data_IF_582023619777
#
_entry.id   IF_582023619777
#
_cell.length_a   1.000
_cell.length_b   1.000
_cell.length_c   1.000
_cell.angle_alpha   90.00
_cell.angle_beta   90.00
_cell.angle_gamma   90.00
#
_symmetry.space_group_name_H-M   'P 1'
#
loop_
_entity.id
_entity.type
_entity.pdbx_description
1 polymer ?
#
# COMPACT_ATOMS: atom_id res chain seq x y z
N UNK A 1 17.34 41.78 -17.92
CA UNK A 1 17.03 41.32 -16.39
C UNK A 1 15.66 41.74 -16.19
N UNK A 2 15.12 40.77 -15.23
CA UNK A 2 13.98 41.11 -15.22
C UNK A 2 13.76 41.66 -13.58
N UNK A 3 13.52 43.34 -13.48
CA UNK A 3 13.54 43.85 -12.54
C UNK A 3 11.69 43.91 -11.72
N UNK A 4 11.39 43.58 -10.76
CA UNK A 4 10.16 43.46 -10.54
C UNK A 4 10.29 44.07 -8.81
N UNK A 5 9.39 45.10 -8.31
CA UNK A 5 9.08 45.14 -7.43
C UNK A 5 9.24 44.60 -6.04
N UNK A 6 9.47 45.06 -4.99
CA UNK A 6 8.67 44.36 -3.94
C UNK A 6 7.40 43.71 -3.64
N UNK A 7 6.44 44.54 -4.07
CA UNK A 7 5.17 44.78 -4.35
C UNK A 7 4.65 43.97 -4.76
N UNK A 8 5.27 43.84 -6.10
CA UNK A 8 4.92 42.17 -7.26
C UNK A 8 5.46 41.00 -6.65
N UNK A 9 6.19 41.23 -5.83
CA UNK A 9 7.22 39.67 -5.36
C UNK A 9 6.17 39.56 -4.35
N UNK A 10 5.36 40.29 -3.28
CA UNK A 10 4.40 39.79 -2.31
C UNK A 10 2.94 39.62 -3.31
N UNK A 11 2.62 40.12 -4.06
CA UNK A 11 1.26 39.68 -4.96
C UNK A 11 1.19 38.26 -5.38
N UNK A 12 0.05 37.71 -4.91
CA UNK A 12 -0.14 36.38 -5.44
C UNK A 12 -0.26 36.22 -6.70
N UNK A 13 0.34 35.03 -7.00
CA UNK A 13 0.23 34.94 -8.74
C UNK A 13 -1.26 33.96 -8.99
N UNK A 14 -1.31 34.51 -10.17
CA UNK A 14 -2.64 34.45 -10.57
C UNK A 14 -3.26 33.12 -10.91
N UNK A 15 -2.19 32.76 -11.01
CA UNK A 15 -2.05 31.19 -11.54
C UNK A 15 -2.68 30.09 -10.31
N UNK A 16 -2.32 30.57 -8.98
CA UNK A 16 -2.36 29.83 -8.15
C UNK A 16 -3.70 29.74 -7.10
N UNK A 17 -4.83 31.02 -8.19
CA UNK A 17 -5.86 31.15 -7.20
C UNK A 17 -6.93 30.65 -8.48
N UNK A 18 -6.52 30.04 -8.95
CA UNK A 18 -7.57 29.46 -10.29
C UNK A 18 -7.57 27.80 -9.82
N UNK A 19 -6.73 27.07 -8.68
CA UNK A 19 -6.88 26.01 -8.03
C UNK A 19 -7.84 26.12 -6.74
N UNK A 20 -8.72 25.70 -6.57
CA UNK A 20 -9.87 25.89 -5.93
C UNK A 20 -10.06 24.30 -5.03
N UNK A 21 -10.96 24.21 -3.76
CA UNK A 21 -11.16 22.75 -3.59
C UNK A 21 -12.04 22.06 -4.29
N UNK A 22 -12.71 22.63 -5.30
CA UNK A 22 -13.29 21.79 -6.39
C UNK A 22 -12.44 21.51 -7.79
N UNK A 23 -11.35 21.42 -7.47
CA UNK A 23 -10.44 21.34 -8.68
C UNK A 23 -10.22 23.12 -9.78
N UNK A 24 -9.34 22.79 -10.84
CA UNK A 24 -9.21 23.57 -11.82
C UNK A 24 -10.64 24.73 -11.99
N UNK A 25 -10.95 25.71 -11.47
CA UNK A 25 -11.62 27.07 -11.61
C UNK A 25 -11.12 27.93 -12.94
N UNK A 26 -11.99 27.43 -13.90
CA UNK A 26 -11.83 28.16 -14.97
C UNK A 26 -12.03 29.94 -15.09
N UNK A 27 -13.78 29.58 -14.12
CA UNK A 27 -14.18 31.15 -13.74
C UNK A 27 -14.66 31.46 -12.57
N UNK A 28 -13.58 30.36 -11.59
CA UNK A 28 -13.71 31.02 -10.41
C UNK A 28 -12.12 31.13 -9.88
N UNK A 29 -12.15 32.39 -9.13
CA UNK A 29 -10.58 32.65 -8.54
C UNK A 29 -10.84 32.59 -6.63
N UNK A 30 -9.72 32.06 -6.31
CA UNK A 30 -9.72 32.22 -4.49
C UNK A 30 -9.59 33.41 -4.68
N UNK A 31 -9.26 34.05 -3.54
CA UNK A 31 -8.66 34.92 -2.87
C UNK A 31 -7.67 35.12 -3.01
N UNK A 32 -6.33 35.64 -2.64
CA UNK A 32 -5.00 35.24 -2.15
C UNK A 32 -4.68 34.60 -0.60
N UNK A 33 -5.85 35.49 0.11
CA UNK A 33 -5.93 34.24 1.46
C UNK A 33 -6.43 32.79 1.53
N UNK A 34 -7.69 32.59 0.53
CA UNK A 34 -8.03 31.50 0.52
C UNK A 34 -7.42 30.86 -0.20
N UNK A 35 -6.81 31.37 -1.10
CA UNK A 35 -5.69 30.59 -2.14
C UNK A 35 -4.55 29.96 -1.57
N UNK A 36 -3.99 30.63 0.24
CA UNK A 36 -3.31 30.27 0.60
C UNK A 36 -3.40 28.66 1.91
N UNK A 37 -4.99 29.23 2.17
CA UNK A 37 -5.47 28.78 3.60
C UNK A 37 -5.69 27.18 2.46
N UNK A 38 -6.61 27.03 1.57
CA UNK A 38 -6.68 25.67 0.24
C UNK A 38 -5.19 25.42 0.11
N UNK A 39 -3.92 25.66 -0.03
CA UNK A 39 -2.85 25.33 -0.44
C UNK A 39 -2.01 24.84 0.87
N UNK A 40 -2.35 25.16 2.52
CA UNK A 40 -2.50 25.17 3.70
C UNK A 40 -2.50 23.35 3.88
N UNK A 41 -3.77 23.55 3.36
CA UNK A 41 -5.27 22.32 3.93
C UNK A 41 -4.57 21.00 2.41
N UNK A 42 -4.00 21.75 1.70
CA UNK A 42 -3.43 20.11 0.76
C UNK A 42 -2.21 19.46 1.42
N UNK A 43 -1.89 20.37 2.30
CA UNK A 43 -0.63 19.33 2.67
C UNK A 43 -0.99 18.73 4.70
N UNK A 44 -2.19 18.80 4.82
CA UNK A 44 -2.84 18.67 5.73
C UNK A 44 -2.49 17.31 5.52
N UNK A 45 -1.79 16.00 7.04
CA UNK A 45 -1.61 14.57 7.36
C UNK A 45 -0.06 14.61 6.74
N UNK A 46 0.36 15.64 6.43
CA UNK A 46 2.07 15.10 5.90
C UNK A 46 2.79 15.63 7.06
N UNK A 47 2.13 15.14 8.25
CA UNK A 47 3.64 15.39 9.55
C UNK A 47 4.47 14.11 9.29
N UNK A 48 5.56 14.49 10.46
CA UNK A 48 6.70 13.57 10.56
C UNK A 48 6.86 13.09 11.73
N UNK A 49 6.78 11.93 12.16
CA UNK A 49 7.12 11.12 13.37
C UNK A 49 8.31 11.96 14.19
N UNK A 50 7.96 12.04 15.32
CA UNK A 50 9.41 12.69 15.88
C UNK A 50 10.63 11.62 15.49
N UNK A 51 10.53 10.28 15.61
CA UNK A 51 11.63 9.72 15.85
C UNK A 51 12.56 10.27 13.94
N UNK A 52 12.01 10.99 13.07
CA UNK A 52 12.80 11.16 11.96
C UNK A 52 14.35 11.81 12.39
N UNK A 53 15.12 11.67 11.77
CA UNK A 53 16.43 12.45 11.61
C UNK A 53 16.62 13.82 11.50
N UNK A 54 16.92 14.52 12.32
CA UNK A 54 16.54 15.46 12.17
C UNK A 54 17.77 16.89 10.57
N UNK A 55 18.31 15.78 9.79
CA UNK A 55 18.80 16.24 8.67
C UNK A 55 17.41 15.95 7.36
N UNK A 56 16.94 14.59 8.22
CA UNK A 56 16.04 14.39 6.67
C UNK A 56 14.71 15.64 6.77
N UNK A 57 13.95 15.87 8.54
CA UNK A 57 13.28 16.54 8.83
C UNK A 57 13.51 18.05 8.43
N UNK A 58 14.38 18.66 8.79
CA UNK A 58 14.60 20.18 7.94
C UNK A 58 14.54 20.56 6.61
N UNK A 59 15.18 19.13 5.72
CA UNK A 59 14.63 19.25 4.55
C UNK A 59 13.79 19.01 3.93
N UNK A 60 12.35 18.24 4.75
CA UNK A 60 11.37 17.91 4.54
C UNK A 60 10.44 19.22 4.66
N UNK A 61 10.86 20.08 5.80
CA UNK A 61 10.26 21.23 6.13
C UNK A 61 10.47 22.04 5.43
N UNK A 62 11.73 21.81 4.52
CA UNK A 62 12.29 23.21 3.07
C UNK A 62 11.03 22.62 1.98
N UNK A 63 11.25 21.40 1.59
CA UNK A 63 10.04 21.16 0.50
C UNK A 63 8.53 22.13 1.06
N UNK A 64 8.06 22.22 2.21
CA UNK A 64 6.77 22.32 2.35
C UNK A 64 6.65 23.80 2.54
N UNK A 65 7.78 24.54 3.17
CA UNK A 65 7.84 25.83 2.45
C UNK A 65 8.07 26.21 1.53
N UNK A 66 8.71 25.55 0.52
CA UNK A 66 8.64 26.08 -0.93
C UNK A 66 7.21 25.69 -1.70
N UNK A 67 6.82 24.68 -1.36
CA UNK A 67 5.53 24.87 -2.36
C UNK A 67 4.53 25.67 -1.33
N UNK A 68 4.13 26.30 -0.13
CA UNK A 68 3.82 27.68 0.06
C UNK A 68 4.12 28.85 -0.45
N UNK A 69 5.18 28.72 -0.77
CA UNK A 69 5.89 30.14 -1.62
C UNK A 69 5.26 30.13 -2.54
N UNK A 70 4.91 28.87 -3.28
CA UNK A 70 3.99 28.68 -4.28
C UNK A 70 2.88 29.66 -5.05
N UNK A 71 2.49 30.03 -3.56
CA UNK A 71 0.99 31.20 -3.81
C UNK A 71 1.73 32.49 -4.70
N UNK A 72 2.71 32.62 -4.04
CA UNK A 72 3.28 33.79 -4.96
C UNK A 72 4.21 33.62 -5.83
N UNK A 73 4.60 33.17 -6.25
CA UNK A 73 5.76 32.44 -7.26
C UNK A 73 5.19 31.22 -7.59
N UNK A 74 4.47 30.71 -8.56
CA UNK A 74 4.13 29.56 -9.46
C UNK A 74 5.08 28.23 -9.44
N UNK A 75 6.02 28.89 -10.03
CA UNK A 75 7.31 28.15 -10.27
C UNK A 75 7.72 27.10 -9.23
N UNK A 76 7.71 28.14 -7.72
CA UNK A 76 7.56 27.24 -6.76
C UNK A 76 7.17 25.96 -6.28
N UNK A 77 5.50 25.96 -6.67
CA UNK A 77 5.24 24.58 -6.93
C UNK A 77 6.16 23.09 -7.56
N UNK A 78 7.08 23.65 -8.64
CA UNK A 78 7.89 22.65 -9.88
C UNK A 78 8.68 22.35 -8.75
N UNK A 79 9.06 23.40 -8.10
CA UNK A 79 10.72 23.47 -7.25
C UNK A 79 10.68 22.51 -6.28
N UNK A 80 9.01 22.44 -5.47
CA UNK A 80 9.02 21.91 -4.03
C UNK A 80 8.41 20.44 -4.81
N UNK A 81 7.62 20.41 -5.73
CA UNK A 81 7.44 18.69 -6.21
C UNK A 81 9.04 18.27 -6.58
N UNK A 82 10.08 18.86 -7.16
CA UNK A 82 11.61 18.79 -7.37
C UNK A 82 12.21 18.07 -6.53
N UNK A 83 12.20 18.83 -5.53
CA UNK A 83 12.92 19.07 -4.26
C UNK A 83 12.52 17.69 -3.34
N UNK A 84 11.76 17.43 -3.68
CA UNK A 84 10.31 16.41 -2.93
C UNK A 84 11.29 15.01 -3.19
N UNK A 85 11.49 15.01 -4.26
CA UNK A 85 12.13 13.96 -4.61
C UNK A 85 13.08 13.03 -5.05
N UNK A 86 14.16 14.45 -4.45
CA UNK A 86 15.63 14.25 -4.07
C UNK A 86 15.68 14.06 -2.51
N UNK A 87 14.23 14.79 -1.96
CA UNK A 87 14.40 14.36 -0.22
C UNK A 87 14.19 12.84 -0.06
N UNK A 88 13.52 11.85 -0.89
CA UNK A 88 13.36 10.81 -1.28
C UNK A 88 14.71 10.19 -1.09
N UNK A 89 15.70 10.30 -1.71
CA UNK A 89 17.16 9.35 -1.86
C UNK A 89 17.49 9.83 -0.32
N UNK A 90 17.37 11.28 0.07
CA UNK A 90 18.22 11.83 1.28
C UNK A 90 17.86 10.79 2.58
N UNK A 91 16.23 10.99 2.31
CA UNK A 91 15.86 10.31 3.15
C UNK A 91 16.53 8.64 3.43
N UNK A 92 16.37 8.23 2.65
CA UNK A 92 16.57 6.70 2.38
C UNK A 92 18.06 6.62 2.90
N UNK A 93 19.24 7.56 2.93
CA UNK A 93 20.72 7.42 3.01
C UNK A 93 20.63 7.67 4.54
N UNK A 94 20.01 8.52 5.05
CA UNK A 94 20.17 9.07 6.60
C UNK A 94 19.53 7.54 7.69
N UNK A 95 17.99 7.21 6.88
CA UNK A 95 18.02 5.61 7.43
C UNK A 95 18.80 4.76 7.32
N UNK A 96 19.45 4.45 6.49
CA UNK A 96 20.44 3.31 5.90
C UNK A 96 21.86 3.66 6.62
N UNK A 97 22.32 4.78 7.16
CA UNK A 97 23.56 5.09 8.05
C UNK A 97 23.00 4.52 9.45
N UNK A 98 21.53 5.05 9.41
CA UNK A 98 21.27 4.89 11.18
C UNK A 98 20.90 3.74 11.61
N UNK A 99 20.08 3.15 10.94
CA UNK A 99 19.90 1.38 10.38
C UNK A 99 20.85 0.50 10.95
N UNK A 100 22.29 1.00 9.92
CA UNK A 100 23.40 -0.24 10.77
C UNK A 100 24.43 0.39 11.66
N UNK A 101 23.50 1.71 12.17
CA UNK A 101 24.55 2.10 13.44
C UNK A 101 26.05 2.66 12.55
N UNK A 102 25.98 2.74 11.23
CA UNK A 102 27.24 3.33 11.01
C UNK A 102 28.42 2.37 10.18
N UNK A 103 27.83 1.19 10.56
CA UNK A 103 28.49 -0.38 10.53
C UNK A 103 27.57 -1.37 9.40
N UNK A 104 28.40 -1.58 8.36
CA UNK A 104 27.62 -2.90 7.06
C UNK A 104 28.43 -3.54 7.07
N UNK A 105 28.14 -5.04 7.08
CA UNK A 105 28.41 -6.21 7.01
C UNK A 105 28.33 -6.76 5.70
N UNK A 106 29.58 -6.63 4.41
CA UNK A 106 29.88 -6.92 3.37
C UNK A 106 30.36 -8.63 2.84
N UNK A 107 30.17 -9.08 2.00
CA UNK A 107 29.53 -10.65 1.93
C UNK A 107 30.95 -10.68 0.47
N UNK A 108 32.25 -11.20 0.59
CA UNK A 108 32.55 -11.63 -0.87
C UNK A 108 31.70 -12.84 -1.89
N UNK A 109 30.92 -12.30 -2.52
CA UNK A 109 30.95 -13.84 -3.48
C UNK A 109 31.90 -14.34 -3.86
N UNK A 110 33.25 -14.46 -4.04
CA UNK A 110 34.00 -15.32 -4.25
C UNK A 110 34.37 -16.24 -3.62
N UNK A 111 34.65 -15.66 -2.38
CA UNK A 111 34.98 -16.32 -0.99
C UNK A 111 34.20 -16.55 0.38
N UNK A 112 32.88 -15.93 0.31
CA UNK A 112 32.46 -16.03 1.29
C UNK A 112 32.47 -15.35 2.61
N UNK A 113 34.09 -14.84 2.28
CA UNK A 113 34.59 -13.86 3.54
C UNK A 113 33.73 -12.80 4.04
N UNK A 114 33.78 -12.60 5.19
CA UNK A 114 32.86 -11.37 5.80
C UNK A 114 34.00 -10.36 6.05
N UNK A 115 33.27 -9.41 5.40
CA UNK A 115 34.60 -7.49 6.04
C UNK A 115 33.23 -6.77 6.40
N UNK A 116 33.35 -6.61 8.00
CA UNK A 116 32.84 -5.09 8.14
C UNK A 116 33.62 -3.55 7.63
N UNK A 117 32.31 -3.03 7.50
CA UNK A 117 32.98 -1.39 6.98
C UNK A 117 32.25 -0.40 7.81
N UNK A 118 33.37 0.37 8.36
CA UNK A 118 32.94 1.55 9.08
C UNK A 118 32.37 2.51 7.57
N UNK A 119 31.30 3.15 8.54
CA UNK A 119 30.87 3.92 6.97
C UNK A 119 30.03 5.31 8.11
N UNK A 120 30.38 6.08 8.22
CA UNK A 120 30.50 7.40 8.47
C UNK A 120 29.18 8.34 7.63
N UNK A 121 29.76 8.09 6.58
CA UNK A 121 28.95 9.32 5.59
C UNK A 121 28.77 8.06 3.93
N UNK A 122 27.86 8.41 2.93
CA UNK A 122 27.33 7.55 2.55
C UNK A 122 28.20 7.47 1.53
N UNK A 123 29.50 8.08 1.06
CA UNK A 123 30.46 8.34 0.34
C UNK A 123 31.54 7.13 0.65
N UNK A 124 31.43 7.01 1.69
CA UNK A 124 31.65 5.83 2.54
C UNK A 124 31.47 4.22 2.07
N UNK A 125 29.88 4.19 1.91
CA UNK A 125 29.63 3.32 1.83
C UNK A 125 29.62 3.32 0.39
N UNK A 126 30.09 4.34 -0.53
CA UNK A 126 30.36 3.64 -2.48
C UNK A 126 31.28 3.04 -2.12
N UNK A 127 32.59 3.96 -1.70
CA UNK A 127 34.21 3.59 -1.68
C UNK A 127 34.55 1.69 -0.55
N UNK A 128 33.32 1.42 0.32
CA UNK A 128 33.44 0.23 0.25
C UNK A 128 33.08 -0.72 -0.80
N UNK A 129 32.19 -0.35 -1.37
CA UNK A 129 32.02 -2.02 -2.69
C UNK A 129 32.97 -1.41 -3.66
N UNK A 130 33.33 -0.14 -3.95
CA UNK A 130 34.29 0.05 -5.07
C UNK A 130 35.78 -0.61 -5.16
N UNK A 131 35.92 -1.08 -3.63
CA UNK A 131 37.23 -1.56 -3.34
C UNK A 131 37.98 -3.23 -3.64
N UNK A 132 38.91 -3.36 -4.16
CA UNK A 132 39.48 -4.55 -4.86
C UNK A 132 39.11 -5.66 -4.29
N UNK A 133 38.51 -6.95 -4.73
CA UNK A 133 38.46 -8.33 -4.17
C UNK A 133 37.93 -9.22 -4.50
N UNK A 134 36.48 -8.78 -6.01
CA UNK A 134 35.27 -9.43 -6.41
C UNK A 134 34.15 -8.88 -5.86
N UNK A 135 33.22 -9.30 -6.31
CA UNK A 135 31.34 -8.67 -6.07
C UNK A 135 31.24 -8.77 -4.42
N UNK A 136 31.00 -8.08 -3.55
CA UNK A 136 30.86 -7.73 -2.87
C UNK A 136 29.16 -7.33 -2.60
N UNK A 137 28.54 -8.34 -1.82
CA UNK A 137 27.12 -8.05 -1.42
C UNK A 137 27.11 -7.50 -0.01
N UNK A 138 25.82 -6.63 0.05
CA UNK A 138 25.33 -6.23 1.98
C UNK A 138 24.51 -7.74 2.32
N UNK A 139 25.17 -7.54 3.40
CA UNK A 139 23.98 -8.61 4.10
C UNK A 139 23.24 -8.04 5.01
N UNK A 140 22.30 -8.75 4.71
CA UNK A 140 20.51 -8.01 5.11
C UNK A 140 20.39 -8.57 6.69
N UNK A 141 20.04 -7.75 7.64
CA UNK A 141 19.60 -8.13 8.92
C UNK A 141 18.55 -9.00 8.77
N UNK A 142 17.38 -8.91 8.48
CA UNK A 142 16.45 -9.86 8.52
C UNK A 142 17.37 -11.48 7.55
N UNK A 143 17.43 -12.50 7.84
CA UNK A 143 17.07 -13.65 7.56
C UNK A 143 18.32 -13.99 6.96
N UNK A 144 19.81 -12.88 7.01
CA UNK A 144 21.10 -12.59 6.85
C UNK A 144 21.33 -13.18 5.24
N UNK A 145 20.11 -12.75 4.52
CA UNK A 145 20.41 -13.04 2.75
C UNK A 145 21.33 -12.02 2.29
N UNK A 146 21.77 -12.21 1.20
CA UNK A 146 22.53 -11.50 0.38
C UNK A 146 21.89 -10.58 -0.40
N UNK A 147 22.12 -9.50 -0.35
CA UNK A 147 21.78 -8.50 -1.42
C UNK A 147 22.28 -7.60 -2.24
N UNK A 148 22.48 -7.94 -3.64
CA UNK A 148 23.17 -6.91 -4.70
C UNK A 148 22.94 -5.03 -4.17
N UNK A 149 23.95 -4.72 -3.67
CA UNK A 149 24.14 -3.05 -3.49
C UNK A 149 25.16 -2.56 -3.68
N UNK A 150 24.79 -1.37 -4.63
CA UNK A 150 26.09 -0.58 -5.16
C UNK A 150 25.69 0.65 -4.49
N UNK A 151 25.15 0.76 -3.51
CA UNK A 151 24.96 2.33 -2.89
C UNK A 151 24.32 3.45 -3.62
N UNK A 152 23.69 2.98 -4.91
CA UNK A 152 22.85 3.68 -5.63
C UNK A 152 21.55 3.71 -5.19
N UNK A 153 20.45 4.51 -5.78
CA UNK A 153 18.97 5.03 -5.13
C UNK A 153 17.93 3.79 -5.82
N UNK A 154 18.63 3.14 -6.63
CA UNK A 154 17.61 1.59 -6.58
C UNK A 154 18.04 0.54 -5.61
N UNK A 155 19.18 0.40 -5.61
CA UNK A 155 20.08 -0.58 -4.31
C UNK A 155 19.23 0.42 -2.96
N UNK A 156 19.20 0.93 -2.94
CA UNK A 156 18.62 1.91 -1.51
C UNK A 156 17.14 1.15 -1.21
N UNK A 157 16.01 1.52 -2.25
CA UNK A 157 14.76 1.08 -2.31
C UNK A 157 14.51 -0.34 -1.91
N UNK A 158 15.76 -0.96 -2.65
CA UNK A 158 15.34 -2.52 -2.45
C UNK A 158 16.18 -3.05 -1.26
N UNK A 159 17.29 -2.60 -0.97
CA UNK A 159 17.38 -2.55 0.48
C UNK A 159 16.52 -2.29 1.47
N UNK A 160 15.87 -0.95 1.35
CA UNK A 160 14.58 -1.02 2.46
C UNK A 160 13.24 -2.08 2.30
N UNK A 161 13.43 -2.39 1.48
CA UNK A 161 12.16 -3.49 0.93
C UNK A 161 12.56 -4.35 1.83
N UNK A 162 13.88 -5.40 1.44
CA UNK A 162 14.01 -6.39 1.68
C UNK A 162 14.65 -6.53 3.18
N UNK A 163 14.65 -5.15 4.06
CA UNK A 163 14.83 -5.07 5.59
C UNK A 163 13.47 -4.73 6.04
N UNK A 164 12.39 -5.02 5.07
CA UNK A 164 10.67 -5.03 5.94
C UNK A 164 10.55 -3.14 5.99
N UNK A 165 11.25 -2.69 5.67
CA UNK A 165 11.43 -0.91 6.14
C UNK A 165 10.18 -0.28 5.08
N UNK A 166 9.66 -1.02 4.17
CA UNK A 166 9.02 -0.04 3.29
C UNK A 166 8.21 -1.28 2.75
N UNK A 167 7.20 -1.59 3.64
CA UNK A 167 6.07 -2.76 2.71
C UNK A 167 5.03 -2.41 1.23
N UNK A 168 4.20 -2.92 1.22
CA UNK A 168 3.29 -2.77 0.34
C UNK A 168 3.36 -2.91 -1.33
N UNK A 169 2.95 -3.91 -2.08
CA UNK A 169 3.17 -3.84 -3.26
C UNK A 169 2.33 -2.99 -4.27
N UNK A 170 1.46 -1.92 -3.83
CA UNK A 170 1.08 -0.85 -4.68
C UNK A 170 2.52 0.35 -4.51
N UNK A 171 3.14 0.06 -3.62
CA UNK A 171 3.89 1.16 -3.52
C UNK A 171 5.37 0.16 -3.93
N UNK A 172 5.86 -0.11 -4.06
CA UNK A 172 6.79 -1.35 -5.04
C UNK A 172 6.41 -1.09 -6.51
N UNK A 173 5.45 -1.36 -7.28
CA UNK A 173 5.01 -1.29 -8.46
C UNK A 173 5.28 0.41 -9.02
N UNK A 174 5.16 1.05 -7.95
CA UNK A 174 5.30 2.91 -8.29
C UNK A 174 7.13 3.04 -8.04
N UNK A 175 8.39 2.17 -7.51
CA UNK A 175 9.24 2.31 -7.53
C UNK A 175 9.99 2.72 -8.68
N UNK A 176 9.76 2.15 -9.70
CA UNK A 176 10.66 2.17 -11.49
C UNK A 176 10.21 4.07 -11.52
N UNK A 177 9.01 4.12 -11.34
CA UNK A 177 8.61 5.18 -11.75
C UNK A 177 9.00 6.64 -10.88
N UNK A 178 9.07 6.58 -9.91
CA UNK A 178 9.64 7.36 -8.73
C UNK A 178 11.56 7.61 -8.82
N UNK A 179 11.97 6.21 -9.42
CA UNK A 179 13.43 6.53 -9.68
C UNK A 179 14.06 7.75 -10.82
N UNK A 180 12.81 6.96 -11.81
CA UNK A 180 12.75 7.95 -13.00
C UNK A 180 12.65 8.93 -13.21
N UNK A 181 11.30 9.51 -12.37
CA UNK A 181 11.07 10.88 -11.96
C UNK A 181 12.43 11.80 -11.09
N UNK A 182 12.76 10.94 -10.25
CA UNK A 182 14.19 11.47 -9.93
C UNK A 182 15.00 11.45 -10.85
N UNK A 183 15.44 10.81 -11.15
CA UNK A 183 16.83 11.07 -12.43
C UNK A 183 16.07 12.39 -13.05
N UNK A 184 15.08 12.27 -13.76
CA UNK A 184 14.65 13.65 -14.53
C UNK A 184 15.02 14.90 -14.42
N UNK A 185 14.85 14.60 -12.62
CA UNK A 185 15.18 16.38 -11.63
C UNK A 185 16.68 16.66 -11.78
N UNK A 186 17.63 15.23 -11.50
CA UNK A 186 18.92 15.27 -10.93
C UNK A 186 19.51 15.30 -12.35
N UNK A 187 19.25 15.27 -13.85
CA UNK A 187 20.00 15.47 -14.66
C UNK A 187 18.59 16.29 -15.72
N UNK A 188 18.24 17.12 -15.64
CA UNK A 188 17.10 18.11 -16.50
C UNK A 188 17.16 18.03 -17.90
N UNK A 189 16.85 17.72 -19.01
CA UNK A 189 16.96 17.63 -20.22
C UNK A 189 16.16 19.20 -20.97
N UNK A 190 15.05 19.50 -20.07
CA UNK A 190 14.30 20.71 -20.73
C UNK A 190 13.91 21.24 -19.75
N UNK A 191 12.72 22.50 -20.05
CA UNK A 191 11.68 23.18 -18.77
C UNK A 191 10.57 22.23 -18.65
N UNK A 192 9.72 22.17 -17.95
CA UNK A 192 9.03 21.81 -17.32
C UNK A 192 8.43 22.80 -16.23
N UNK A 193 7.19 22.46 -16.26
CA UNK A 193 6.10 23.07 -15.31
C UNK A 193 4.99 22.21 -14.51
N UNK A 194 4.96 22.37 -13.02
CA UNK A 194 4.30 21.01 -12.72
C UNK A 194 2.95 21.82 -11.75
N UNK A 195 1.71 21.42 -11.30
CA UNK A 195 0.84 21.86 -10.76
C UNK A 195 0.69 22.27 -8.78
N UNK A 196 0.35 22.98 -8.52
CA UNK A 196 0.43 22.73 -7.20
C UNK A 196 -0.44 21.17 -6.47
N UNK A 197 -1.69 20.26 -7.15
CA UNK A 197 -2.05 19.27 -6.74
C UNK A 197 -0.85 18.04 -6.81
N UNK A 198 -0.15 18.37 -8.16
CA UNK A 198 1.12 17.34 -8.22
C UNK A 198 2.12 17.57 -7.03
N UNK A 199 2.66 18.22 -6.76
CA UNK A 199 3.55 19.10 -6.30
C UNK A 199 3.22 17.95 -4.74
N UNK A 200 1.76 18.76 -4.57
CA UNK A 200 1.25 18.46 -3.05
C UNK A 200 1.26 16.73 -2.87
N UNK A 201 0.76 16.46 -3.77
CA UNK A 201 0.93 14.35 -4.07
C UNK A 201 2.34 14.16 -4.14
N UNK A 202 3.28 14.93 -4.52
CA UNK A 202 4.44 14.43 -4.15
C UNK A 202 4.97 14.54 -2.88
N UNK A 203 4.42 15.80 -1.97
CA UNK A 203 4.88 15.90 -0.64
C UNK A 203 4.45 14.99 0.17
N UNK A 204 2.83 14.80 -0.06
CA UNK A 204 1.91 13.24 0.66
C UNK A 204 2.87 11.89 0.56
N UNK A 205 3.16 11.45 -0.68
CA UNK A 205 4.05 10.14 -1.57
C UNK A 205 5.88 10.60 -0.51
N UNK A 206 6.16 11.39 0.00
CA UNK A 206 7.58 11.99 0.76
C UNK A 206 7.41 11.63 2.03
N UNK A 207 6.25 12.29 2.57
CA UNK A 207 5.82 12.12 3.81
C UNK A 207 5.62 10.91 4.58
N UNK A 208 5.20 9.91 3.80
CA UNK A 208 4.76 8.34 3.32
C UNK A 208 5.86 7.79 3.84
N UNK A 209 6.98 7.96 2.50
CA UNK A 209 8.26 7.16 2.57
C UNK A 209 9.07 7.15 3.89
N UNK A 210 8.88 9.05 4.67
CA UNK A 210 9.91 9.00 5.14
C UNK A 210 9.42 8.30 6.63
N UNK A 211 7.58 8.73 7.06
CA UNK A 211 7.51 7.93 8.14
C UNK A 211 7.40 6.68 8.35
N UNK A 212 7.60 5.76 7.22
CA UNK A 212 7.36 5.02 7.45
C UNK A 212 8.56 3.87 7.34
N UNK A 213 9.80 4.71 6.54
CA UNK A 213 11.39 4.44 7.00
C UNK A 213 11.32 4.42 8.02
N UNK A 214 10.97 5.60 9.23
CA UNK A 214 11.52 5.10 10.74
C UNK A 214 10.15 4.45 11.22
N UNK A 215 9.09 3.24 10.43
CA UNK A 215 8.49 2.61 11.03
C UNK A 215 7.04 2.88 11.87
N UNK A 216 6.65 4.37 11.18
CA UNK A 216 5.42 4.92 11.10
C UNK A 216 4.98 4.74 9.81
N UNK A 217 3.46 4.37 9.92
CA UNK A 217 2.76 4.07 9.10
C UNK A 217 1.40 5.22 9.27
N UNK A 218 0.96 5.78 7.50
CA UNK A 218 0.81 6.98 7.49
C UNK A 218 -0.95 6.41 7.74
N UNK A 219 -1.66 7.06 9.04
CA UNK A 219 -3.34 6.90 8.44
C UNK A 219 -4.04 7.76 7.51
N UNK A 220 -4.93 6.55 6.72
CA UNK A 220 -5.28 6.98 5.45
C UNK A 220 -4.61 7.28 4.10
N UNK A 221 -3.23 6.65 4.35
CA UNK A 221 -2.33 6.60 3.15
C UNK A 221 -2.24 5.85 2.34
N UNK A 222 -1.67 6.55 0.88
CA UNK A 222 -1.88 6.15 -0.25
C UNK A 222 -0.81 4.71 -0.26
N UNK A 223 0.56 5.05 0.29
CA UNK A 223 1.32 4.17 -0.40
C UNK A 223 1.72 3.13 0.64
N UNK A 224 1.81 3.89 2.03
CA UNK A 224 2.21 2.85 3.20
C UNK A 224 1.02 3.03 4.43
N UNK A 225 -0.05 2.56 4.16
CA UNK A 225 -0.94 3.12 4.57
C UNK A 225 -1.33 2.58 6.42
N UNK A 226 -1.78 2.99 7.22
CA UNK A 226 -1.42 2.25 8.48
C UNK A 226 -2.82 1.23 8.61
N UNK A 227 -2.44 0.64 9.37
CA UNK A 227 -3.40 -0.83 9.73
C UNK A 227 -5.08 -0.01 9.75
N UNK A 228 -6.15 -0.72 8.98
CA UNK A 228 -7.45 -0.18 9.21
C UNK A 228 -8.36 -0.25 10.70
N UNK A 229 -8.76 0.11 11.09
CA UNK A 229 -9.66 0.15 12.06
C UNK A 229 -10.97 -0.58 11.32
N UNK A 230 -11.50 -1.97 11.97
CA UNK A 230 -12.26 -2.69 12.09
C UNK A 230 -13.63 -2.87 12.58
N UNK A 231 -14.70 -2.50 12.49
CA UNK A 231 -15.82 -2.37 13.68
C UNK A 231 -16.46 -3.95 13.24
N UNK A 232 -17.33 -4.39 14.75
CA UNK A 232 -18.80 -4.90 14.51
C UNK A 232 -19.68 -4.69 13.53
N UNK A 233 -20.30 -5.42 12.70
CA UNK A 233 -21.11 -4.98 11.97
C UNK A 233 -22.08 -5.89 11.36
N UNK A 234 -23.60 -5.70 11.48
CA UNK A 234 -24.63 -6.65 10.91
C UNK A 234 -24.38 -6.32 9.40
N UNK A 235 -24.83 -7.82 8.55
CA UNK A 235 -25.27 -7.72 7.05
C UNK A 235 -26.38 -8.50 7.30
N UNK A 236 -27.44 -7.48 7.10
CA UNK A 236 -28.88 -8.24 6.93
C UNK A 236 -29.38 -7.96 5.48
N UNK A 237 -30.23 -8.99 5.16
CA UNK A 237 -30.96 -9.29 3.57
C UNK A 237 -31.75 -9.81 3.76
N UNK A 238 -32.81 -10.18 2.59
CA UNK A 238 -34.40 -10.95 2.60
C UNK A 238 -34.22 -11.41 1.55
N UNK A 239 -35.30 -11.68 1.11
CA UNK A 239 -35.09 -12.67 -0.18
C UNK A 239 -35.50 -12.38 -1.79
N UNK A 240 -35.61 -11.19 -1.71
CA UNK A 240 -35.71 -10.00 -2.62
C UNK A 240 -34.52 -9.36 -2.42
N UNK A 241 -33.22 -9.95 -2.18
CA UNK A 241 -31.80 -9.28 -2.36
C UNK A 241 -31.77 -7.94 -1.98
N UNK A 242 -32.69 -7.17 -1.33
CA UNK A 242 -32.52 -5.92 -0.61
C UNK A 242 -31.07 -6.69 0.74
N UNK A 243 -30.24 -5.62 0.52
CA UNK A 243 -29.01 -5.48 1.95
C UNK A 243 -29.17 -4.47 2.43
N UNK A 244 -29.36 -4.30 3.56
CA UNK A 244 -29.15 -3.39 4.69
C UNK A 244 -27.36 -3.62 5.48
N UNK A 245 -26.59 -2.97 5.68
CA UNK A 245 -25.11 -2.99 6.38
C UNK A 245 -24.93 -1.54 7.80
N UNK A 246 -24.76 -2.17 8.48
CA UNK A 246 -24.51 -0.93 9.89
C UNK A 246 -24.50 -1.54 10.99
N UNK A 247 -24.05 -0.63 11.96
CA UNK A 247 -23.52 -0.92 13.55
C UNK A 247 -25.66 -1.76 14.08
N UNK A 248 -25.04 -2.83 14.96
CA UNK A 248 -26.08 -3.46 15.73
C UNK A 248 -26.60 -2.69 16.45
N UNK A 249 -26.58 -1.58 16.68
CA UNK A 249 -27.71 -0.36 17.64
C UNK A 249 -28.02 0.42 16.21
N UNK A 250 -27.70 0.20 14.83
CA UNK A 250 -28.83 1.46 14.26
C UNK A 250 -29.04 0.84 13.12
N UNK A 251 -28.76 -0.74 12.43
CA UNK A 251 -29.78 -0.75 11.98
C UNK A 251 -31.23 -1.49 11.85
N UNK A 252 -32.25 -0.35 11.27
CA UNK A 252 -33.27 -0.88 11.40
C UNK A 252 -34.19 -1.76 11.00
N UNK A 253 -34.50 -2.91 12.25
CA UNK A 253 -35.30 -4.18 12.01
C UNK A 253 -36.63 -4.14 11.62
N UNK A 254 -36.94 -2.65 11.86
CA UNK A 254 -38.80 -2.28 11.81
C UNK A 254 -39.48 -2.50 10.43
N UNK A 255 -38.09 -2.49 9.46
CA UNK A 255 -38.42 -2.65 7.70
C UNK A 255 -38.31 -3.88 6.81
N UNK A 256 -37.85 -4.81 7.76
CA UNK A 256 -37.29 -5.75 7.30
C UNK A 256 -38.44 -6.65 7.32
N UNK A 257 -39.19 -7.53 6.33
CA UNK A 257 -39.77 -8.95 6.47
C UNK A 257 -39.21 -10.26 6.99
N UNK A 258 -40.17 -11.27 7.83
CA UNK A 258 -39.60 -12.23 8.96
C UNK A 258 -38.58 -13.42 8.05
N UNK A 259 -38.31 -13.38 7.07
CA UNK A 259 -37.65 -14.05 6.12
C UNK A 259 -35.68 -12.79 5.87
N UNK A 260 -35.15 -13.08 7.26
CA UNK A 260 -34.46 -12.18 6.63
C UNK A 260 -33.12 -12.92 7.29
N UNK A 261 -31.91 -13.10 6.02
CA UNK A 261 -30.65 -13.48 6.75
C UNK A 261 -29.71 -12.34 7.25
N UNK A 262 -29.33 -13.06 8.39
CA UNK A 262 -28.06 -11.79 9.37
C UNK A 262 -26.67 -13.13 9.44
N UNK A 263 -25.47 -11.70 9.55
CA UNK A 263 -24.44 -11.97 9.93
C UNK A 263 -23.86 -11.34 10.37
N UNK A 264 -23.34 -11.26 11.40
CA UNK A 264 -22.09 -10.50 12.59
C UNK A 264 -20.68 -10.41 11.88
N UNK A 265 -20.50 -9.49 10.92
CA UNK A 265 -18.64 -9.97 10.42
C UNK A 265 -18.14 -8.35 11.58
N UNK A 266 -16.45 -8.55 11.35
CA UNK A 266 -15.72 -6.98 11.37
C UNK A 266 -14.96 -7.05 10.64
N UNK A 267 -15.73 -5.79 9.93
CA UNK A 267 -15.20 -5.22 8.29
C UNK A 267 -14.70 -3.57 8.99
N UNK A 268 -13.85 -2.90 7.77
CA UNK A 268 -14.18 -1.75 7.65
C UNK A 268 -15.25 -0.73 7.57
N UNK A 269 -15.56 0.13 8.09
CA UNK A 269 -17.30 0.69 7.93
C UNK A 269 -17.44 2.03 7.22
N UNK A 270 -16.30 2.19 6.38
CA UNK A 270 -16.07 3.67 5.41
C UNK A 270 -16.26 3.13 4.46
N UNK A 271 -16.33 1.84 3.95
CA UNK A 271 -16.70 1.37 2.40
C UNK A 271 -17.73 0.03 2.85
N UNK A 272 -18.69 0.38 2.99
CA UNK A 272 -20.16 -0.47 2.67
C UNK A 272 -20.00 -1.10 1.83
N UNK A 273 -20.13 -0.68 0.56
CA UNK A 273 -20.84 -1.14 -0.88
C UNK A 273 -19.55 -1.96 -0.88
N UNK A 274 -18.27 -2.25 -0.58
CA UNK A 274 -17.21 -3.53 -0.52
C UNK A 274 -17.48 -4.66 0.23
N UNK A 275 -18.45 -4.52 0.79
CA UNK A 275 -19.55 -5.87 2.10
C UNK A 275 -20.64 -6.38 0.60
N UNK A 276 -20.92 -5.73 -0.04
CA UNK A 276 -21.81 -6.77 -1.19
C UNK A 276 -21.07 -7.56 -2.08
N UNK A 277 -21.44 -8.71 -2.06
CA UNK A 277 -21.07 -10.03 -2.62
C UNK A 277 -19.96 -10.62 -1.72
N UNK A 278 -19.80 -10.14 -0.24
CA UNK A 278 -19.52 -10.67 0.58
C UNK A 278 -19.21 -12.57 1.15
N UNK A 279 -18.85 -13.33 1.15
CA UNK A 279 -18.48 -14.46 0.89
C UNK A 279 -17.51 -15.26 1.83
N UNK A 280 -17.75 -15.55 3.34
CA UNK A 280 -16.68 -16.05 3.48
C UNK A 280 -15.52 -16.83 3.23
N UNK A 281 -16.05 -17.80 2.34
CA UNK A 281 -15.16 -18.72 1.64
C UNK A 281 -13.98 -18.38 0.25
N UNK A 282 -13.93 -16.91 0.41
CA UNK A 282 -13.30 -16.16 -0.56
C UNK A 282 -12.95 -14.87 0.27
N UNK A 283 -11.91 -13.99 -0.21
CA UNK A 283 -11.11 -12.66 -0.13
C UNK A 283 -12.12 -11.97 -1.22
N UNK A 284 -13.15 -11.73 -1.36
CA UNK A 284 -13.97 -11.01 -1.65
C UNK A 284 -13.83 -9.23 -1.92
N UNK A 285 -13.66 -8.88 -0.59
CA UNK A 285 -13.44 -7.27 -0.65
C UNK A 285 -12.04 -6.95 -0.47
N UNK A 286 -12.15 -5.67 -0.60
CA UNK A 286 -10.19 -4.91 -0.85
C UNK A 286 -9.57 -5.01 0.92
N UNK A 287 -10.78 -4.75 1.83
CA UNK A 287 -10.22 -4.91 3.06
C UNK A 287 -10.65 -6.49 3.59
N UNK A 288 -9.53 -7.08 4.97
CA UNK A 288 -10.03 -8.13 5.35
C UNK A 288 -11.26 -8.22 6.00
N UNK A 289 -12.13 -9.01 6.10
CA UNK A 289 -13.52 -9.28 6.29
C UNK A 289 -13.35 -10.59 7.32
N UNK A 290 -14.27 -10.65 8.57
CA UNK A 290 -13.79 -11.86 9.51
C UNK A 290 -15.78 -11.94 9.72
N UNK A 291 -15.88 -13.00 9.62
CA UNK A 291 -17.04 -13.62 9.91
C UNK A 291 -17.10 -14.18 11.05
N UNK A 292 -17.80 -13.49 12.16
CA UNK A 292 -17.87 -14.14 13.69
C UNK A 292 -19.19 -14.46 14.12
N UNK A 293 -20.29 -14.56 12.92
CA UNK A 293 -21.39 -15.54 13.42
C UNK A 293 -22.19 -15.36 12.41
N UNK A 294 -23.17 -16.28 12.34
CA UNK A 294 -24.16 -16.72 11.18
C UNK A 294 -23.84 -17.35 10.20
N UNK A 295 -24.75 -18.04 9.32
CA UNK A 295 -25.98 -17.03 9.16
C UNK A 295 -26.97 -17.21 10.11
N UNK A 296 -28.25 -16.51 10.45
CA UNK A 296 -29.20 -16.70 11.15
C UNK A 296 -30.26 -15.54 10.87
N UNK A 297 -30.86 -15.05 12.13
CA UNK A 297 -31.66 -14.19 12.63
C UNK A 297 -31.45 -13.37 12.95
N UNK A 298 -32.00 -12.15 13.21
CA UNK A 298 -31.60 -10.42 13.71
C UNK A 298 -31.75 -10.94 14.98
N UNK A 299 -32.83 -11.64 15.82
CA UNK A 299 -32.56 -11.50 16.92
C UNK A 299 -31.79 -12.68 17.55
N UNK A 300 -31.13 -13.83 16.93
CA UNK A 300 -29.88 -14.77 17.36
C UNK A 300 -28.83 -13.91 17.15
N UNK A 301 -28.37 -12.71 16.33
CA UNK A 301 -27.38 -12.26 15.83
C UNK A 301 -27.39 -11.12 17.43
N UNK A 302 -28.58 -10.68 17.24
CA UNK A 302 -28.69 -9.67 19.09
C UNK A 302 -28.41 -10.57 19.97
N UNK A 303 -28.68 -11.66 20.48
CA UNK A 303 -28.19 -12.92 21.76
C UNK A 303 -26.87 -12.88 21.46
N UNK A 304 -26.40 -13.03 20.28
CA UNK A 304 -24.82 -13.31 20.10
C UNK A 304 -24.08 -12.77 20.75
N UNK A 305 -24.09 -11.15 19.75
CA UNK A 305 -23.31 -9.83 20.20
C UNK A 305 -23.26 -9.70 21.24
N UNK A 306 -24.17 -9.89 22.49
CA UNK A 306 -24.36 -9.66 23.81
C UNK A 306 -24.25 -10.19 24.89
N UNK A 307 -24.15 -11.62 24.40
CA UNK A 307 -23.18 -12.68 24.93
C UNK A 307 -21.47 -12.52 24.93
N UNK A 308 -21.16 -12.51 23.75
CA UNK A 308 -20.16 -12.43 22.90
C UNK A 308 -19.22 -11.21 23.35
N UNK A 309 -20.05 -9.88 23.33
CA UNK A 309 -19.38 -8.49 23.42
C UNK A 309 -17.90 -8.84 22.31
N UNK A 310 -18.79 -8.83 21.01
CA UNK A 310 -16.98 -8.47 20.14
C UNK A 310 -16.82 -7.52 20.40
N UNK A 311 -15.15 -7.17 20.03
CA UNK A 311 -14.67 -6.18 20.02
C UNK A 311 -14.17 -5.92 18.29
N UNK A 312 -13.78 -4.33 18.63
CA UNK A 312 -13.37 -3.57 16.98
C UNK A 312 -11.62 -4.24 17.48
N UNK A 313 -11.18 -4.07 16.12
CA UNK A 313 -9.77 -4.62 15.82
C UNK A 313 -8.80 -3.51 14.73
N UNK A 314 -7.33 -3.73 14.63
CA UNK A 314 -6.85 -2.88 13.48
C UNK A 314 -6.45 -4.41 12.74
N UNK A 315 -6.33 -4.57 11.73
CA UNK A 315 -5.63 -5.11 10.53
C UNK A 315 -4.55 -4.53 9.96
N UNK A 316 -3.51 -5.35 9.56
CA UNK A 316 -2.58 -4.78 8.35
C UNK A 316 -3.63 -4.96 6.88
N UNK A 317 -3.11 -4.56 5.99
CA UNK A 317 -3.68 -4.33 4.24
C UNK A 317 -2.56 -4.66 3.65
N UNK A 318 -1.27 -4.69 4.08
CA UNK A 318 -0.20 -4.23 2.86
C UNK A 318 0.50 -6.01 3.16
N UNK A 319 1.13 -5.97 1.57
CA UNK A 319 1.67 -7.55 1.55
C UNK A 319 1.22 -8.95 2.00
N UNK A 320 -0.12 -8.75 1.74
CA UNK A 320 -1.12 -9.89 2.13
C UNK A 320 -0.93 -11.15 1.29
N UNK A 321 -1.28 -12.22 2.09
CA UNK A 321 -1.30 -13.49 0.72
C UNK A 321 -2.57 -14.29 0.51
N UNK A 322 -2.51 -14.26 -0.26
CA UNK A 322 -3.65 -15.10 -1.35
C UNK A 322 -3.44 -16.09 -2.07
N UNK A 323 -4.36 -17.20 -1.78
CA UNK A 323 -4.17 -18.32 -2.35
C UNK A 323 -5.07 -18.57 -3.59
N UNK A 324 -4.79 -18.49 -4.82
CA UNK A 324 -5.74 -18.85 -6.11
C UNK A 324 -5.58 -19.51 -6.38
N UNK A 325 -6.88 -21.00 -7.01
CA UNK A 325 -6.55 -21.97 -7.44
C UNK A 325 -7.16 -22.07 -9.03
N UNK A 326 -6.12 -22.41 -9.68
CA UNK A 326 -6.72 -22.53 -11.44
C UNK A 326 -6.72 -24.00 -12.12
N UNK A 327 -8.16 -24.44 -12.40
CA UNK A 327 -8.48 -25.98 -12.93
C UNK A 327 -9.33 -26.05 -13.75
N UNK A 328 -7.70 -26.27 -14.91
CA UNK A 328 -8.76 -26.21 -16.37
C UNK A 328 -8.36 -24.59 -16.85
N UNK A 329 -9.29 -24.20 -17.39
CA UNK A 329 -9.20 -22.57 -17.71
C UNK A 329 -10.39 -21.70 -17.09
N UNK A 330 -10.52 -22.62 -15.60
CA UNK A 330 -11.40 -21.79 -14.94
C UNK A 330 -10.37 -21.07 -13.71
N UNK A 331 -10.25 -20.02 -13.24
CA UNK A 331 -9.63 -19.29 -11.98
C UNK A 331 -10.35 -18.94 -10.85
N UNK A 332 -10.18 -19.52 -10.21
CA UNK A 332 -11.01 -19.11 -8.66
C UNK A 332 -10.81 -18.10 -7.85
N UNK A 333 -11.60 -17.19 -7.15
CA UNK A 333 -11.75 -16.29 -6.63
C UNK A 333 -10.32 -16.67 -5.50
N UNK A 334 -9.82 -15.51 -5.37
CA UNK A 334 -8.89 -15.35 -4.20
C UNK A 334 -9.30 -15.55 -2.65
N UNK A 335 -8.52 -16.64 -1.78
CA UNK A 335 -8.85 -16.98 -0.28
C UNK A 335 -7.54 -17.21 0.63
N UNK A 336 -7.95 -16.89 1.94
CA UNK A 336 -7.02 -17.15 2.72
C UNK A 336 -6.73 -18.44 3.01
N UNK A 337 -5.14 -18.92 3.74
CA UNK A 337 -4.54 -20.08 3.69
C UNK A 337 -5.10 -20.88 4.46
N UNK A 338 -5.84 -20.53 5.66
CA UNK A 338 -6.78 -21.19 6.28
C UNK A 338 -8.12 -21.76 5.91
N UNK A 339 -8.94 -21.32 5.13
CA UNK A 339 -9.57 -21.83 4.38
C UNK A 339 -9.49 -22.53 3.38
N UNK A 340 -8.40 -22.48 2.60
CA UNK A 340 -7.64 -23.16 1.73
C UNK A 340 -7.23 -24.26 2.56
N UNK A 341 -6.79 -24.81 3.39
CA UNK A 341 -6.49 -25.61 4.24
C UNK A 341 -7.64 -26.62 4.69
N UNK A 342 -8.82 -25.90 4.74
CA UNK A 342 -10.19 -26.51 5.26
C UNK A 342 -10.63 -27.23 3.82
N UNK A 343 -10.00 -26.98 3.19
CA UNK A 343 -11.75 -27.81 1.52
C UNK A 343 -11.02 -29.03 1.82
N UNK A 344 -12.03 -29.79 1.02
CA UNK A 344 -12.49 -30.95 1.23
C UNK A 344 -11.73 -31.51 -0.10
N UNK A 345 -11.62 -32.69 -0.36
CA UNK A 345 -10.74 -33.48 -1.30
C UNK A 345 -10.96 -33.13 -2.73
N UNK A 346 -12.10 -33.61 -2.87
CA UNK A 346 -12.30 -33.08 -4.34
C UNK A 346 -12.32 -31.48 -4.98
N UNK A 347 -12.01 -31.01 -3.99
CA UNK A 347 -11.76 -29.48 -4.50
C UNK A 347 -10.47 -28.92 -4.40
N UNK A 348 -9.69 -29.68 -4.18
CA UNK A 348 -8.35 -29.88 -4.10
C UNK A 348 -7.03 -29.66 -5.21
N UNK A 349 -8.19 -30.79 -6.32
CA UNK A 349 -7.25 -30.92 -7.95
C UNK A 349 -7.25 -29.34 -9.01
N UNK A 350 -5.51 -29.60 -9.38
CA UNK A 350 -5.21 -28.34 -10.01
C UNK A 350 -4.12 -27.48 -9.33
N UNK A 351 -3.74 -27.10 -10.31
CA UNK A 351 -2.75 -25.95 -9.94
C UNK A 351 -2.89 -24.53 -8.87
N UNK A 352 -2.61 -24.69 -7.45
CA UNK A 352 -2.81 -23.18 -6.40
C UNK A 352 -1.32 -22.49 -6.97
N UNK A 353 -1.77 -21.16 -6.70
CA UNK A 353 -0.57 -20.31 -6.44
C UNK A 353 -0.88 -19.06 -5.49
N UNK A 354 0.07 -19.21 -4.49
CA UNK A 354 0.61 -18.21 -3.24
C UNK A 354 0.76 -17.15 -3.75
N UNK A 355 0.24 -16.26 -3.87
CA UNK A 355 0.07 -14.71 -4.37
C UNK A 355 0.25 -13.70 -3.23
N UNK A 356 0.92 -12.73 -3.11
CA UNK A 356 1.15 -11.44 -2.56
C UNK A 356 0.95 -10.22 -3.13
N UNK A 357 -0.10 -9.15 -2.85
CA UNK A 357 -0.32 -7.97 -2.80
C UNK A 357 -1.04 -7.61 -2.08
N UNK A 358 -1.42 -6.68 -1.91
CA UNK A 358 -2.47 -5.63 -0.72
C UNK A 358 -3.96 -5.54 -0.85
N UNK A 359 -4.18 -6.30 -1.86
CA UNK A 359 -5.56 -6.62 -2.55
C UNK A 359 -5.87 -7.54 -3.03
N UNK A 360 -7.11 -8.21 -3.05
CA UNK A 360 -7.65 -8.87 -3.69
C UNK A 360 -7.53 -9.11 -4.92
N UNK A 361 -8.24 -8.17 -5.82
CA UNK A 361 -8.17 -8.03 -6.92
C UNK A 361 -7.36 -7.71 -7.78
N UNK A 362 -6.02 -7.00 -7.17
CA UNK A 362 -4.72 -7.07 -7.18
C UNK A 362 -3.87 -8.68 -7.85
N UNK A 363 -3.96 -9.49 -7.14
CA UNK A 363 -4.00 -11.23 -6.67
C UNK A 363 -4.44 -11.49 -7.65
N UNK A 364 -5.87 -11.46 -8.14
CA UNK A 364 -6.18 -12.57 -8.91
C UNK A 364 -6.21 -11.96 -10.65
N UNK A 365 -6.27 -10.36 -10.01
CA UNK A 365 -5.80 -9.94 -11.62
C UNK A 365 -4.48 -10.03 -12.46
N UNK A 366 -2.89 -10.57 -11.42
CA UNK A 366 -2.05 -10.70 -11.70
C UNK A 366 -2.53 -12.77 -12.40
N UNK A 367 -3.16 -13.40 -11.74
CA UNK A 367 -2.90 -14.62 -12.17
C UNK A 367 -3.50 -14.82 -13.61
N UNK A 368 -4.87 -14.06 -13.41
CA UNK A 368 -5.69 -13.68 -14.71
C UNK A 368 -4.77 -13.30 -16.04
N UNK A 369 -4.17 -12.12 -16.05
CA UNK A 369 -3.32 -11.62 -17.03
C UNK A 369 -1.85 -12.63 -16.67
N UNK A 370 -1.65 -13.44 -16.18
CA UNK A 370 -0.78 -14.49 -16.26
C UNK A 370 -1.24 -15.62 -17.89
N UNK A 371 -2.07 -16.22 -17.88
CA UNK A 371 -3.12 -17.02 -18.67
C UNK A 371 -3.74 -16.59 -19.84
N UNK A 372 -3.61 -15.35 -20.03
CA UNK A 372 -4.11 -14.53 -21.17
C UNK A 372 -2.71 -14.78 -22.35
N UNK A 373 -3.69 -14.54 -23.74
CA UNK A 373 -2.70 -14.89 -24.91
C UNK A 373 -1.85 -13.33 -25.38
N UNK A 374 -1.64 -12.83 -24.58
CA UNK A 374 -0.94 -11.35 -24.45
C UNK A 374 0.08 -11.47 -23.11
N UNK A 375 -0.09 -12.18 -22.13
CA UNK A 375 0.64 -12.60 -20.77
C UNK A 375 1.16 -11.32 -20.50
N UNK A 376 0.19 -10.60 -20.16
CA UNK A 376 1.14 -8.75 -19.25
C UNK A 376 1.61 -9.46 -18.44
N UNK A 377 1.36 -10.60 -17.35
CA UNK A 377 2.07 -10.62 -16.36
C UNK A 377 3.08 -11.75 -16.15
N UNK A 378 4.51 -11.64 -15.54
CA UNK A 378 5.26 -13.03 -16.06
C UNK A 378 5.74 -13.61 -14.23
N UNK A 379 6.34 -14.75 -14.46
CA UNK A 379 6.26 -15.37 -13.07
C UNK A 379 7.66 -14.82 -12.39
N UNK A 380 8.35 -13.63 -12.65
CA UNK A 380 9.00 -12.86 -12.08
C UNK A 380 8.73 -12.26 -11.07
N UNK A 381 10.08 -12.34 -10.11
CA UNK A 381 9.53 -12.02 -8.34
C UNK A 381 10.33 -10.46 -8.67
N UNK A 382 9.98 -9.51 -7.87
CA UNK A 382 8.55 -8.90 -8.11
C UNK A 382 8.34 -8.74 -9.46
N UNK A 383 6.53 -8.63 -9.88
CA UNK A 383 6.28 -8.66 -11.19
C UNK A 383 6.39 -7.32 -11.28
N UNK A 384 6.57 -6.57 -12.76
CA UNK A 384 6.97 -5.34 -13.26
C UNK A 384 5.72 -4.52 -13.72
N UNK A 385 4.54 -5.28 -14.20
CA UNK A 385 3.63 -5.10 -14.66
C UNK A 385 2.26 -4.75 -14.06
N UNK A 386 2.28 -5.26 -12.55
CA UNK A 386 1.04 -5.13 -11.92
C UNK A 386 1.27 -5.23 -10.44
N UNK A 387 0.85 -4.78 -8.98
CA UNK A 387 1.07 -4.77 -7.64
C UNK A 387 0.83 -6.06 -7.02
N UNK A 388 1.18 -7.06 -7.51
CA UNK A 388 1.14 -8.40 -7.27
C UNK A 388 2.71 -9.13 -7.78
N UNK A 389 2.68 -10.43 -7.02
CA UNK A 389 3.51 -11.25 -7.65
C UNK A 389 3.22 -12.64 -7.23
N UNK A 390 3.57 -13.87 -7.88
CA UNK A 390 3.59 -14.88 -7.57
C UNK A 390 4.79 -15.67 -6.60
N UNK A 391 4.51 -15.96 -5.27
CA UNK A 391 5.30 -16.41 -4.13
C UNK A 391 5.50 -18.01 -4.43
N UNK A 392 4.99 -18.42 -5.01
CA UNK A 392 5.25 -20.00 -5.32
C UNK A 392 3.71 -20.80 -6.43
N UNK A 393 4.29 -21.91 -6.85
CA UNK A 393 2.70 -22.12 -7.69
C UNK A 393 2.95 -23.59 -7.48
N UNK A 394 1.59 -24.62 -7.34
CA UNK A 394 2.09 -26.12 -7.11
C UNK A 394 1.00 -26.72 -6.83
N UNK A 395 0.52 -28.06 -6.38
CA UNK A 395 -0.33 -28.70 -6.20
C UNK A 395 -0.90 -27.88 -4.62
N UNK A 396 -2.07 -28.42 -3.83
CA UNK A 396 -2.33 -28.17 -2.55
C UNK A 396 -1.48 -28.23 -1.39
N UNK A 397 -0.67 -29.25 -1.67
CA UNK A 397 0.03 -29.73 -0.38
C UNK A 397 1.16 -28.62 -0.42
N UNK A 398 2.23 -28.46 -1.44
CA UNK A 398 3.23 -27.61 -2.02
C UNK A 398 2.79 -25.99 -1.29
N UNK A 399 1.58 -26.05 -1.55
CA UNK A 399 1.33 -24.35 -1.28
C UNK A 399 1.07 -24.35 0.32
N UNK A 400 0.18 -25.09 0.93
CA UNK A 400 0.27 -25.06 2.47
C UNK A 400 1.48 -25.42 3.08
N UNK A 401 2.55 -25.91 2.40
CA UNK A 401 3.89 -25.97 3.52
C UNK A 401 4.98 -24.91 3.11
N UNK A 402 4.65 -24.40 2.04
CA UNK A 402 5.37 -23.06 1.70
C UNK A 402 4.36 -21.75 2.80
N UNK A 403 3.17 -21.65 2.70
CA UNK A 403 2.43 -20.77 3.75
C UNK A 403 2.88 -21.06 5.29
N UNK A 404 3.16 -22.47 5.49
CA UNK A 404 3.51 -22.33 6.95
C UNK A 404 5.04 -21.94 7.16
N UNK A 405 5.41 -22.50 6.50
CA UNK A 405 7.14 -22.01 6.02
C UNK A 405 7.05 -20.16 5.78
N UNK A 406 6.07 -19.76 5.75
CA UNK A 406 6.25 -17.88 6.29
C UNK A 406 5.62 -17.87 6.98
N UNK A 407 5.04 -18.29 7.95
CA UNK A 407 4.45 -18.29 9.19
C UNK A 407 3.24 -18.21 8.85
N UNK A 408 2.52 -18.06 7.77
CA UNK A 408 0.82 -17.46 7.23
C UNK A 408 0.15 -18.97 8.05
N UNK A 409 -1.06 -18.54 9.10
CA UNK A 409 -1.82 -19.34 9.35
C UNK A 409 -2.80 -20.31 8.44
N UNK A 410 -2.72 -21.63 8.64
CA UNK A 410 -2.69 -22.68 8.30
C UNK A 410 -3.97 -24.24 8.85
N UNK A 411 -4.14 -23.12 9.83
CA UNK A 411 -4.97 -23.76 10.53
C UNK A 411 -6.70 -24.13 10.03
N UNK A 412 -6.98 -25.75 9.12
CA UNK A 412 -8.07 -25.54 8.56
C UNK A 412 -9.85 -24.87 9.23
N UNK A 413 -9.88 -23.80 8.68
CA UNK A 413 -11.29 -23.39 8.70
C UNK A 413 -12.47 -23.98 7.51
N UNK A 414 -12.93 -23.76 8.01
CA UNK A 414 -14.92 -24.61 7.20
C UNK A 414 -16.20 -23.33 7.52
N UNK A 415 -15.60 -22.27 6.29
CA UNK A 415 -16.67 -20.94 7.04
C UNK A 415 -18.16 -21.68 6.30
N UNK A 416 -19.21 -20.86 7.13
CA UNK A 416 -20.55 -20.90 6.56
C UNK A 416 -20.69 -21.06 4.82
N UNK A 417 -21.98 -21.74 4.30
CA UNK A 417 -21.91 -21.40 2.60
C UNK A 417 -22.56 -20.53 2.61
N UNK A 418 -22.55 -18.80 2.77
CA UNK A 418 -23.34 -18.24 2.62
C UNK A 418 -22.73 -17.20 1.72
N UNK A 419 -23.11 -16.18 1.20
CA UNK A 419 -22.98 -15.13 0.29
C UNK A 419 -23.96 -14.19 0.26
N UNK A 420 -23.66 -13.07 0.32
CA UNK A 420 -24.14 -11.77 0.46
C UNK A 420 -24.71 -11.17 -1.01
N UNK A 421 -26.07 -11.19 -0.94
CA UNK A 421 -26.48 -10.75 -2.38
C UNK A 421 -25.26 -9.09 -2.96
N UNK A 422 -25.10 -9.33 -4.69
CA UNK A 422 -24.46 -8.46 -5.08
C UNK A 422 -25.38 -7.75 -6.49
N UNK A 423 -25.65 -6.92 -6.53
CA UNK A 423 -25.89 -6.56 -7.85
C UNK A 423 -24.30 -5.96 -9.04
N UNK A 424 -23.31 -6.33 -8.45
CA UNK A 424 -21.74 -6.74 -9.04
C UNK A 424 -21.81 -8.05 -9.69
N UNK A 425 -21.57 -8.43 -10.96
CA UNK A 425 -21.39 -9.79 -11.32
C UNK A 425 -20.34 -10.21 -10.49
N UNK A 426 -20.98 -11.64 -10.18
CA UNK A 426 -19.90 -12.68 -9.07
C UNK A 426 -18.48 -12.77 -9.76
N UNK A 427 -17.24 -12.63 -9.08
CA UNK A 427 -16.12 -13.30 -9.43
C UNK A 427 -15.92 -14.69 -10.05
N UNK A 428 -17.03 -15.73 -9.88
CA UNK A 428 -17.31 -16.98 -10.11
C UNK A 428 -18.35 -16.44 -11.17
N UNK A 429 -18.72 -16.15 -12.01
CA UNK A 429 -19.60 -15.95 -13.16
C UNK A 429 -19.22 -15.95 -14.44
N UNK A 430 -19.47 -17.27 -14.81
CA UNK A 430 -18.48 -17.98 -15.91
C UNK A 430 -18.28 -16.76 -17.50
N UNK A 431 -16.85 -16.84 -17.69
CA UNK A 431 -16.09 -16.70 -18.42
C UNK A 431 -15.80 -17.39 -19.35
#
# INVERSE_FOLDING_TARGET
MITRTLEELRAADERTQLFTPFGLGITLRLTPEAALAHQHAMLDGTDLVDEVAEGTRLRFERVRTLYLRGVLDHESFTVAGDHARLVVEHALRDRFLSFYRHRIVLVSTSSGHERIAQVDSFDKVRAAFERRGGPWKLKLTIGGVLEEFNGMLNGLWNWAREEGLLPGQRARSMQPVQIKLRNMVAHPSGYHLGTPVDAARVIHDLAEIINCLWGARTPGGRLHPAPVHRSVQLIIWDDTGRVEIGDITTVPTEHMTANVTCLVVRAQVNDRQELLGFDPRFETTRYPVELLWGPGTVEQARVWVEAHRPVDDEVDTLDRHFVIRRHGDRIDPPRGTAVTAGLPTDQRAGVWLLVKADDPLSAFNHIRNQTGATSACTDAKPCTNCPAHTVTSGDWETILQHAAQAGLDTRPVHPANVQVPSPLPSWTAES
#
